data_IF_107621993428
#
_entry.id   IF_107621993428
#
_cell.length_a   1.000
_cell.length_b   1.000
_cell.length_c   1.000
_cell.angle_alpha   90.00
_cell.angle_beta   90.00
_cell.angle_gamma   90.00
#
_symmetry.space_group_name_H-M   'P 1'
#
loop_
_entity.id
_entity.type
_entity.pdbx_description
1 polymer ?
#
# COMPACT_ATOMS: atom_id res chain seq x y z
N UNK A 1 12.34 58.29 -21.33
CA UNK A 1 13.39 57.81 -21.51
C UNK A 1 13.41 56.64 -20.75
N UNK A 2 13.35 55.51 -21.58
CA UNK A 2 13.45 54.27 -20.73
C UNK A 2 14.80 53.36 -20.63
N UNK A 3 15.10 52.98 -19.58
CA UNK A 3 15.95 52.12 -19.50
C UNK A 3 15.80 50.42 -19.86
N UNK A 4 16.37 49.90 -20.30
CA UNK A 4 15.36 47.99 -19.97
C UNK A 4 16.81 48.07 -18.99
N UNK A 5 16.05 46.33 -18.17
CA UNK A 5 17.34 45.55 -17.64
C UNK A 5 16.77 44.46 -17.48
N UNK A 6 17.59 43.45 -18.48
CA UNK A 6 17.66 42.39 -18.82
C UNK A 6 18.69 41.73 -18.03
N UNK A 7 18.69 40.91 -16.87
CA UNK A 7 19.32 39.91 -16.37
C UNK A 7 18.00 39.14 -15.52
N UNK A 8 17.91 37.38 -15.52
CA UNK A 8 18.50 36.74 -16.05
C UNK A 8 18.12 35.10 -15.52
N UNK A 9 18.17 34.43 -16.13
CA UNK A 9 17.69 32.73 -15.79
C UNK A 9 18.42 32.24 -14.67
N UNK A 10 18.79 32.11 -13.51
CA UNK A 10 18.57 31.30 -12.46
C UNK A 10 17.91 30.61 -11.91
N UNK A 11 17.22 29.68 -12.32
CA UNK A 11 16.58 28.36 -11.68
C UNK A 11 17.30 27.51 -11.96
N UNK A 12 17.92 27.41 -10.13
CA UNK A 12 19.29 27.25 -9.92
C UNK A 12 19.45 25.33 -9.96
N UNK A 13 20.20 25.19 -10.53
CA UNK A 13 20.91 23.79 -10.52
C UNK A 13 20.61 22.81 -9.61
N UNK A 14 20.59 23.38 -8.00
CA UNK A 14 20.33 22.81 -7.03
C UNK A 14 19.33 21.99 -6.71
N UNK A 15 18.15 22.90 -6.92
CA UNK A 15 16.59 22.46 -7.24
C UNK A 15 16.31 21.02 -7.89
N UNK A 16 17.09 20.72 -9.24
CA UNK A 16 17.00 19.60 -9.93
C UNK A 16 17.85 18.46 -9.27
N UNK A 17 18.92 18.73 -8.60
CA UNK A 17 19.78 17.37 -8.20
C UNK A 17 18.71 16.50 -6.89
N UNK A 18 18.48 18.21 -6.32
CA UNK A 18 17.36 17.38 -4.82
C UNK A 18 16.21 16.59 -5.09
N UNK A 19 15.57 17.16 -5.89
CA UNK A 19 14.44 16.32 -6.83
C UNK A 19 14.49 15.51 -7.02
N UNK A 20 15.98 14.81 -8.08
CA UNK A 20 15.83 13.71 -9.06
C UNK A 20 16.63 12.60 -7.16
N UNK A 21 17.55 13.12 -6.26
CA UNK A 21 17.94 12.16 -5.09
C UNK A 21 17.04 11.74 -4.42
N UNK A 22 15.90 12.84 -4.00
CA UNK A 22 14.44 12.58 -3.28
C UNK A 22 14.40 11.60 -3.37
N UNK A 23 13.53 11.28 -5.18
CA UNK A 23 13.11 10.61 -5.71
C UNK A 23 13.45 8.94 -5.94
N UNK A 24 14.96 8.71 -5.93
CA UNK A 24 15.90 7.79 -5.96
C UNK A 24 15.82 7.02 -4.41
N UNK A 25 15.61 7.68 -3.27
CA UNK A 25 16.15 7.37 -2.20
C UNK A 25 14.56 6.87 -1.56
N UNK A 26 13.25 7.99 -1.96
CA UNK A 26 12.14 7.40 -1.37
C UNK A 26 11.72 5.96 -2.58
N UNK A 27 12.41 5.81 -3.84
CA UNK A 27 11.97 4.48 -4.68
C UNK A 27 12.81 3.29 -4.08
N UNK A 28 14.52 3.53 -3.32
CA UNK A 28 14.83 2.42 -2.73
C UNK A 28 14.41 1.78 -1.44
N UNK A 29 13.65 2.59 -0.69
CA UNK A 29 12.74 2.49 0.57
C UNK A 29 11.73 1.60 0.18
N UNK A 30 10.48 2.06 -0.55
CA UNK A 30 9.94 1.19 -1.50
C UNK A 30 10.28 0.16 -2.00
N UNK A 31 11.31 -0.52 -2.74
CA UNK A 31 11.82 -1.51 -3.07
C UNK A 31 11.99 -2.24 -1.54
N UNK A 32 12.56 -1.25 -0.93
CA UNK A 32 13.05 -2.50 0.83
C UNK A 32 11.74 -2.84 1.23
N UNK A 33 10.45 -1.80 1.31
CA UNK A 33 9.33 -2.80 1.77
C UNK A 33 8.78 -3.87 0.92
N UNK A 34 8.97 -3.68 -0.71
CA UNK A 34 8.41 -4.59 -1.68
C UNK A 34 9.20 -6.06 -1.26
N UNK A 35 10.69 -5.61 -0.73
CA UNK A 35 11.61 -6.89 -0.62
C UNK A 35 11.01 -7.31 0.61
N UNK A 36 10.83 -7.08 1.34
CA UNK A 36 10.59 -8.01 3.10
C UNK A 36 8.98 -8.48 2.62
N UNK A 37 7.87 -7.79 1.98
CA UNK A 37 6.69 -8.72 1.49
C UNK A 37 6.81 -9.96 0.35
N UNK A 38 8.19 -9.85 0.07
CA UNK A 38 8.55 -10.86 -0.97
C UNK A 38 9.46 -12.39 -0.79
N UNK A 39 10.27 -11.74 0.97
CA UNK A 39 10.61 -13.09 0.74
C UNK A 39 9.53 -14.28 1.89
N UNK A 40 10.01 -15.24 1.35
CA UNK A 40 8.87 -16.15 1.74
C UNK A 40 8.85 -16.64 2.98
N UNK A 41 7.66 -17.39 3.23
CA UNK A 41 7.03 -17.88 4.32
C UNK A 41 6.97 -16.30 5.30
N UNK A 42 8.05 -15.27 5.31
CA UNK A 42 7.64 -14.27 6.05
C UNK A 42 6.48 -13.22 6.01
N UNK A 43 5.75 -13.66 7.46
CA UNK A 43 4.62 -13.02 7.68
C UNK A 43 3.90 -12.13 7.98
N UNK A 44 3.16 -11.03 7.99
CA UNK A 44 2.59 -9.34 8.06
C UNK A 44 3.42 -8.94 9.54
N UNK A 45 2.96 -10.09 10.98
CA UNK A 45 3.33 -10.07 11.99
C UNK A 45 5.09 -9.79 12.00
N UNK A 46 5.21 -10.47 11.57
CA UNK A 46 6.95 -10.79 11.61
C UNK A 46 7.56 -9.56 11.31
N UNK A 47 6.85 -8.80 9.40
CA UNK A 47 7.82 -7.59 9.13
C UNK A 47 7.21 -6.74 9.91
N UNK A 48 6.38 -6.42 10.68
CA UNK A 48 6.10 -5.42 11.67
C UNK A 48 6.84 -5.44 12.99
N UNK A 49 7.04 -6.39 13.53
CA UNK A 49 7.87 -6.99 14.31
C UNK A 49 9.54 -6.36 14.49
N UNK A 50 9.60 -7.00 13.46
CA UNK A 50 11.32 -6.54 12.79
C UNK A 50 11.09 -4.95 12.40
N UNK A 51 10.45 -4.49 11.48
CA UNK A 51 10.26 -2.80 11.67
C UNK A 51 10.41 -2.03 12.93
N UNK A 52 9.45 -2.52 14.00
CA UNK A 52 9.89 -2.27 15.39
C UNK A 52 11.28 -2.33 15.71
N UNK A 53 11.66 -3.72 15.99
CA UNK A 53 12.96 -4.11 16.30
C UNK A 53 14.03 -3.00 15.58
N UNK A 54 14.09 -3.21 13.89
CA UNK A 54 15.62 -2.16 13.59
C UNK A 54 14.81 -0.95 12.61
N UNK A 55 13.44 -0.60 13.21
CA UNK A 55 12.84 1.19 13.00
C UNK A 55 12.99 1.32 10.97
N UNK A 56 13.33 0.30 10.19
CA UNK A 56 12.78 0.51 9.06
C UNK A 56 13.34 -0.31 8.25
N UNK A 57 12.46 -0.57 7.13
CA UNK A 57 12.42 -1.93 5.85
C UNK A 57 13.89 -2.39 5.40
N UNK A 58 14.86 -0.83 5.23
CA UNK A 58 16.22 -1.05 4.69
C UNK A 58 17.46 -1.67 5.40
N UNK A 59 17.08 -1.34 7.08
CA UNK A 59 17.67 -1.59 8.03
C UNK A 59 16.97 -3.25 8.40
N UNK A 60 15.97 -3.64 8.40
CA UNK A 60 15.73 -5.42 8.43
C UNK A 60 16.36 -6.24 7.26
N UNK A 61 16.58 -5.25 6.31
CA UNK A 61 17.42 -5.81 4.91
C UNK A 61 18.67 -6.01 5.09
N UNK A 62 19.21 -4.87 5.66
CA UNK A 62 20.80 -5.33 5.91
C UNK A 62 21.61 -5.84 7.15
N UNK A 63 20.12 -6.41 7.74
CA UNK A 63 20.25 -6.87 9.24
C UNK A 63 21.51 -8.60 8.54
N UNK A 64 22.04 -8.68 10.02
CA UNK A 64 22.64 -10.19 9.40
C UNK A 64 21.77 -10.92 9.75
N UNK A 65 22.22 -12.48 9.42
CA UNK A 65 21.11 -13.57 10.34
C UNK A 65 21.33 -13.60 11.57
N UNK A 66 22.71 -13.47 12.07
CA UNK A 66 22.93 -13.49 13.39
C UNK A 66 21.40 -12.65 14.69
N UNK A 67 21.56 -11.23 13.95
CA UNK A 67 20.76 -10.22 14.46
C UNK A 67 19.35 -10.61 14.44
N UNK A 68 19.14 -11.19 13.32
CA UNK A 68 17.82 -11.88 13.01
C UNK A 68 17.23 -12.28 13.91
N UNK A 69 17.73 -13.52 13.97
CA UNK A 69 17.29 -14.67 14.90
C UNK A 69 17.85 -14.60 16.33
N UNK A 70 18.38 -13.61 17.08
CA UNK A 70 18.21 -12.76 18.08
C UNK A 70 17.36 -12.68 18.79
N UNK A 71 16.50 -12.07 17.55
CA UNK A 71 15.09 -11.00 17.66
C UNK A 71 14.04 -12.40 18.30
N UNK A 72 14.13 -13.52 17.81
CA UNK A 72 12.64 -14.55 17.86
C UNK A 72 11.09 -14.34 17.34
N UNK A 73 11.84 -13.43 16.65
CA UNK A 73 9.77 -12.71 15.54
C UNK A 73 9.72 -13.48 14.62
N UNK A 74 10.34 -14.63 14.03
CA UNK A 74 10.46 -15.13 13.21
C UNK A 74 10.97 -16.47 13.17
N UNK A 75 10.25 -17.67 12.44
CA UNK A 75 10.87 -18.97 12.43
C UNK A 75 12.44 -18.71 11.21
N UNK A 76 12.94 -20.11 11.92
CA UNK A 76 14.63 -19.79 11.14
C UNK A 76 14.43 -20.14 9.55
N UNK A 77 13.67 -20.59 8.98
CA UNK A 77 13.44 -20.45 7.51
C UNK A 77 13.16 -19.31 7.06
N UNK A 78 12.07 -18.15 7.20
CA UNK A 78 12.45 -17.05 6.60
C UNK A 78 13.20 -16.29 6.85
N UNK A 79 14.20 -16.19 8.13
CA UNK A 79 14.94 -15.41 8.78
C UNK A 79 15.89 -15.75 7.62
N UNK A 80 16.79 -17.10 7.71
CA UNK A 80 17.22 -17.58 6.36
C UNK A 80 17.63 -17.01 4.98
N UNK A 81 16.05 -16.97 4.91
CA UNK A 81 15.67 -16.62 3.17
C UNK A 81 15.68 -14.77 3.29
N UNK A 82 15.53 -14.40 4.05
CA UNK A 82 15.85 -12.83 4.16
C UNK A 82 17.10 -12.54 4.06
N UNK A 83 18.22 -13.23 5.04
CA UNK A 83 19.43 -13.03 5.44
C UNK A 83 20.28 -13.03 3.97
N UNK A 84 19.65 -14.26 3.45
CA UNK A 84 20.35 -15.14 2.13
C UNK A 84 19.47 -13.94 0.90
N UNK A 85 18.78 -12.86 0.96
CA UNK A 85 18.25 -12.06 -0.54
C UNK A 85 17.79 -13.08 -1.34
N UNK A 86 16.95 -14.07 -0.69
CA UNK A 86 16.09 -14.75 -1.39
C UNK A 86 14.65 -14.45 -1.35
N UNK A 87 13.88 -14.14 -2.48
CA UNK A 87 13.04 -13.44 -2.77
C UNK A 87 11.87 -14.85 -3.63
N UNK A 88 10.33 -14.59 -3.53
CA UNK A 88 9.78 -15.39 -4.56
C UNK A 88 9.70 -14.91 -6.03
N UNK A 89 10.10 -13.24 -6.33
CA UNK A 89 10.34 -12.62 -7.33
C UNK A 89 11.09 -11.98 -7.16
N UNK A 90 12.09 -11.07 -8.04
CA UNK A 90 12.90 -10.23 -8.19
C UNK A 90 12.00 -9.14 -7.78
N UNK A 91 12.73 -8.57 -6.65
CA UNK A 91 11.99 -7.40 -5.99
C UNK A 91 12.45 -5.95 -7.05
N UNK A 92 12.95 -6.12 -7.59
CA UNK A 92 13.49 -4.73 -8.63
C UNK A 92 13.05 -5.16 -9.90
N UNK A 93 12.71 -5.86 -10.21
CA UNK A 93 11.23 -6.61 -11.39
C UNK A 93 10.21 -6.02 -11.08
N UNK A 94 9.70 -6.59 -9.96
CA UNK A 94 8.33 -6.87 -9.39
C UNK A 94 7.96 -5.48 -9.25
N UNK A 95 8.73 -4.30 -8.61
CA UNK A 95 8.94 -2.91 -8.87
C UNK A 95 8.47 -2.55 -9.87
N UNK A 96 9.42 -2.38 -10.84
CA UNK A 96 9.27 -2.01 -12.13
C UNK A 96 8.11 -2.21 -13.07
N UNK A 97 7.47 -3.30 -12.58
CA UNK A 97 6.23 -4.18 -12.93
C UNK A 97 4.65 -3.07 -12.61
N UNK A 98 4.93 -2.76 -10.74
CA UNK A 98 3.99 -2.09 -10.67
C UNK A 98 3.90 -0.94 -10.93
N UNK A 99 4.99 -0.22 -10.87
CA UNK A 99 5.43 1.37 -11.76
C UNK A 99 4.68 1.58 -13.18
N UNK A 100 5.36 0.23 -13.60
CA UNK A 100 4.41 0.69 -15.41
C UNK A 100 3.17 -0.02 -15.20
N UNK A 101 2.32 -0.50 -14.35
CA UNK A 101 0.74 -0.70 -14.23
C UNK A 101 0.41 0.35 -13.36
N UNK A 102 0.88 1.18 -13.05
CA UNK A 102 0.03 2.44 -12.14
C UNK A 102 -0.32 1.82 -11.03
N UNK A 103 0.30 0.74 -10.17
CA UNK A 103 0.24 0.47 -8.84
C UNK A 103 0.87 1.05 -8.23
N UNK A 104 -0.01 1.76 -7.11
CA UNK A 104 0.94 2.33 -5.61
C UNK A 104 1.23 1.02 -4.53
N UNK A 105 2.28 1.68 -3.96
CA UNK A 105 2.57 0.79 -2.56
C UNK A 105 2.33 1.51 -1.59
N UNK A 106 1.67 1.31 -0.64
CA UNK A 106 1.38 1.94 0.27
C UNK A 106 1.73 1.26 1.58
N UNK A 107 2.72 1.59 2.27
CA UNK A 107 3.50 1.30 3.44
C UNK A 107 2.99 1.84 4.66
N UNK A 108 3.09 0.87 5.70
CA UNK A 108 2.43 1.09 7.44
C UNK A 108 3.09 2.68 8.13
N UNK A 109 2.64 3.34 8.32
CA UNK A 109 3.07 4.44 8.88
C UNK A 109 3.83 5.96 7.25
N UNK A 110 2.78 5.65 6.10
CA UNK A 110 3.10 6.72 5.44
C UNK A 110 1.61 7.79 5.44
N UNK A 111 1.85 8.55 5.26
CA UNK A 111 0.40 10.37 5.18
C UNK A 111 -0.59 8.73 4.87
N UNK A 112 -0.42 8.56 3.31
CA UNK A 112 -1.96 7.73 2.73
C UNK A 112 -2.27 6.57 3.31
N UNK A 113 -1.93 5.83 4.24
CA UNK A 113 -2.06 5.01 5.00
C UNK A 113 -3.75 4.77 5.72
N UNK A 114 -4.71 4.20 5.22
CA UNK A 114 -5.98 4.26 6.05
C UNK A 114 -5.63 4.09 7.31
N UNK A 115 -6.11 5.29 8.24
CA UNK A 115 -5.98 5.32 9.43
C UNK A 115 -6.91 4.11 10.34
N UNK A 116 -8.81 3.93 9.38
CA UNK A 116 -9.38 2.65 10.04
C UNK A 116 -8.41 1.15 9.95
N UNK A 117 -7.50 1.16 8.73
CA UNK A 117 -6.82 -0.46 8.50
C UNK A 117 -5.93 -0.51 9.80
N UNK A 118 -4.93 0.83 10.25
CA UNK A 118 -4.20 1.07 11.03
C UNK A 118 -4.53 0.59 12.74
N UNK A 119 -5.81 0.51 12.66
CA UNK A 119 -6.24 0.41 14.02
C UNK A 119 -6.59 -1.20 14.52
N UNK A 120 -6.52 -2.08 13.41
CA UNK A 120 -6.92 -3.66 13.43
C UNK A 120 -5.97 -4.35 14.42
N UNK A 121 -6.07 -5.44 14.52
CA UNK A 121 -4.91 -5.84 15.52
C UNK A 121 -3.88 -6.78 15.06
N UNK A 122 -3.51 -6.87 13.47
CA UNK A 122 -2.85 -7.03 12.37
C UNK A 122 -2.99 -6.15 10.92
N UNK A 123 -2.69 -4.74 11.30
CA UNK A 123 -2.80 -4.06 10.16
C UNK A 123 -1.70 -4.66 9.50
N UNK A 124 -2.18 -4.55 7.76
CA UNK A 124 -1.22 -4.74 6.66
C UNK A 124 0.17 -3.58 6.07
N UNK A 125 1.18 -4.48 6.65
CA UNK A 125 2.71 -3.81 6.16
C UNK A 125 2.69 -2.94 5.38
N UNK A 126 2.05 -3.65 4.00
CA UNK A 126 2.07 -3.52 2.86
C UNK A 126 1.12 -3.42 2.23
N UNK A 127 0.46 -2.59 1.56
CA UNK A 127 -1.02 -2.34 0.73
C UNK A 127 -0.72 -2.45 -1.02
N UNK A 128 -0.82 -2.80 -1.54
CA UNK A 128 -1.14 -2.03 -3.18
C UNK A 128 -2.26 -2.09 -3.40
N UNK A 129 -2.16 -0.63 -4.35
CA UNK A 129 -3.57 0.08 -4.31
C UNK A 129 -3.63 0.41 -6.08
N UNK A 130 -4.87 0.10 -6.58
CA UNK A 130 -5.03 0.71 -7.86
C UNK A 130 -5.62 1.64 -7.73
N UNK A 131 -5.88 2.93 -8.50
CA UNK A 131 -6.63 4.35 -8.39
C UNK A 131 -5.83 4.87 -7.42
N UNK A 132 -7.49 5.64 -7.21
CA UNK A 132 -6.89 7.07 -5.87
C UNK A 132 -7.79 6.30 -4.55
N UNK A 133 -6.82 6.86 -3.52
CA UNK A 133 -7.41 6.40 -2.25
C UNK A 133 -7.34 8.14 -1.81
N UNK A 134 -9.38 8.45 -1.43
CA UNK A 134 -9.06 9.73 -1.38
C UNK A 134 -9.62 10.14 0.72
N UNK A 135 -9.07 11.30 0.88
CA UNK A 135 -9.55 11.41 2.19
C UNK A 135 -11.35 10.78 2.84
N UNK A 136 -12.11 11.38 2.12
CA UNK A 136 -13.40 11.00 1.95
C UNK A 136 -13.65 9.42 2.50
N UNK A 137 -12.62 8.61 1.61
CA UNK A 137 -12.66 7.46 1.74
C UNK A 137 -12.45 6.48 3.56
N UNK A 138 -12.18 7.40 4.49
CA UNK A 138 -12.36 6.86 5.53
C UNK A 138 -13.74 6.94 6.27
N UNK A 139 -14.72 7.70 5.37
CA UNK A 139 -15.82 7.35 5.82
C UNK A 139 -16.50 6.42 4.80
N UNK A 140 -16.35 5.03 5.42
CA UNK A 140 -16.47 4.38 4.68
C UNK A 140 -18.02 2.93 4.88
N UNK A 141 -18.33 2.50 4.61
CA UNK A 141 -19.26 1.12 5.33
C UNK A 141 -18.62 0.15 4.50
N UNK A 142 -18.89 -1.23 5.76
CA UNK A 142 -18.57 -2.46 4.66
C UNK A 142 -19.98 -2.78 4.45
N UNK A 143 -19.69 -3.78 3.12
CA UNK A 143 -21.47 -4.53 2.54
C UNK A 143 -21.26 -5.48 2.58
N UNK A 144 -21.29 -6.92 2.95
CA UNK A 144 -20.71 -8.26 2.62
C UNK A 144 -22.30 -9.12 2.50
N UNK A 145 -21.99 -10.24 1.98
CA UNK A 145 -22.97 -11.37 1.94
C UNK A 145 -22.51 -12.34 1.01
N UNK A 146 -23.92 -13.66 0.96
CA UNK A 146 -23.80 -14.24 0.08
C UNK A 146 -23.66 -14.21 -1.04
N UNK A 147 -22.25 -15.53 -1.74
CA UNK A 147 -22.14 -15.69 -2.78
C UNK A 147 -23.05 -16.25 -3.82
N UNK A 148 -23.95 -16.56 -2.98
CA UNK A 148 -25.27 -17.13 -3.89
C UNK A 148 -26.43 -16.76 -3.02
N UNK A 149 -26.68 -15.02 -3.19
CA UNK A 149 -27.90 -14.05 -2.67
C UNK A 149 -28.76 -14.72 -3.37
N UNK A 150 -29.92 -14.18 -2.98
CA UNK A 150 -31.32 -14.75 -4.31
C UNK A 150 -31.96 -13.30 -4.66
N UNK A 151 -32.45 -13.24 -5.35
CA UNK A 151 -32.63 -11.94 -6.66
C UNK A 151 -32.91 -10.88 -5.43
N UNK A 152 -33.71 -11.46 -4.47
CA UNK A 152 -34.39 -9.99 -3.60
C UNK A 152 -33.07 -9.62 -2.71
N UNK A 153 -32.22 -10.33 -2.51
CA UNK A 153 -31.30 -9.90 -1.82
C UNK A 153 -29.67 -8.86 -2.78
N UNK A 154 -30.10 -9.19 -3.64
CA UNK A 154 -29.23 -8.61 -5.21
C UNK A 154 -29.97 -7.51 -5.23
N UNK A 155 -31.26 -6.94 -5.23
CA UNK A 155 -32.14 -5.98 -5.15
C UNK A 155 -31.86 -5.13 -4.49
N UNK A 156 -31.93 -5.27 -3.17
CA UNK A 156 -31.76 -5.04 -2.05
C UNK A 156 -30.43 -4.13 -1.70
N UNK A 157 -29.17 -5.22 -2.05
CA UNK A 157 -27.91 -4.56 -1.72
C UNK A 157 -27.53 -3.52 -2.64
N UNK A 158 -27.80 -3.64 -3.78
CA UNK A 158 -27.52 -2.66 -5.00
C UNK A 158 -28.45 -1.25 -4.36
N UNK A 159 -29.55 -1.41 -4.14
CA UNK A 159 -30.56 -0.10 -3.62
C UNK A 159 -29.38 0.47 -2.78
N UNK A 160 -29.40 -0.65 -1.73
CA UNK A 160 -28.67 0.25 -0.51
C UNK A 160 -27.15 0.53 -0.35
N UNK A 161 -26.50 0.14 -1.38
CA UNK A 161 -25.26 0.64 -1.79
C UNK A 161 -25.20 1.90 -2.51
N UNK A 162 -26.70 1.86 -3.47
CA UNK A 162 -26.55 3.47 -4.46
C UNK A 162 -27.27 4.51 -3.23
N UNK A 163 -27.87 4.12 -2.25
CA UNK A 163 -28.20 5.52 -1.41
C UNK A 163 -27.02 5.81 -0.81
N UNK A 164 -26.52 4.69 0.06
CA UNK A 164 -25.21 5.19 0.74
C UNK A 164 -24.25 5.65 0.19
N UNK A 165 -23.98 5.32 -0.97
CA UNK A 165 -22.98 6.62 -1.99
C UNK A 165 -23.79 7.38 -2.59
N UNK A 166 -24.28 7.76 -2.79
CA UNK A 166 -24.95 8.88 -2.55
C UNK A 166 -25.09 10.07 -2.08
N UNK A 167 -25.24 9.61 -0.51
CA UNK A 167 -25.13 10.32 0.97
C UNK A 167 -23.80 10.27 1.20
N UNK A 168 -22.67 9.80 0.68
CA UNK A 168 -21.24 10.34 0.99
C UNK A 168 -20.76 9.26 1.14
N UNK A 169 -21.01 7.93 1.86
CA UNK A 169 -20.36 7.40 1.79
C UNK A 169 -19.44 6.25 0.94
N UNK A 170 -17.99 5.77 1.17
CA UNK A 170 -17.54 5.08 0.69
C UNK A 170 -17.70 3.44 0.61
N UNK A 171 -18.51 2.79 -0.15
CA UNK A 171 -19.30 1.83 0.10
C UNK A 171 -17.39 0.87 -0.10
N UNK A 172 -17.11 -0.34 0.68
CA UNK A 172 -16.36 -1.26 0.90
C UNK A 172 -16.59 -2.79 0.56
N UNK A 173 -16.48 -3.75 -0.43
CA UNK A 173 -16.50 -4.43 -0.16
C UNK A 173 -15.35 -5.65 -1.22
N UNK A 174 -15.69 -6.98 -0.96
CA UNK A 174 -14.76 -8.15 -1.34
C UNK A 174 -14.50 -8.04 -2.91
N UNK A 175 -15.55 -7.62 -4.02
CA UNK A 175 -15.26 -8.35 -5.08
C UNK A 175 -15.97 -9.53 -5.10
N UNK A 176 -17.03 -10.58 -4.30
CA UNK A 176 -17.18 -11.75 -4.62
C UNK A 176 -18.25 -11.35 -5.39
N UNK A 177 -18.45 -12.53 -5.99
CA UNK A 177 -20.23 -12.63 -6.83
C UNK A 177 -21.07 -12.87 -5.72
N UNK A 178 -22.55 -12.62 -6.10
CA UNK A 178 -23.77 -11.80 -5.09
C UNK A 178 -22.89 -10.49 -4.70
N UNK A 179 -23.62 -10.64 -3.09
CA UNK A 179 -23.83 -8.73 -2.61
C UNK A 179 -23.03 -8.57 -2.93
N UNK A 180 -21.71 -8.55 -2.84
CA UNK A 180 -20.08 -7.80 -2.95
C UNK A 180 -20.54 -7.20 -4.42
N UNK A 181 -20.59 -7.87 -5.39
CA UNK A 181 -20.92 -7.85 -6.79
C UNK A 181 -21.65 -6.75 -6.83
N UNK A 182 -23.28 -6.75 -6.62
CA UNK A 182 -24.24 -5.76 -6.08
C UNK A 182 -24.03 -4.73 -5.39
N UNK A 183 -23.68 -4.65 -4.56
CA UNK A 183 -23.06 -3.57 -4.02
C UNK A 183 -22.09 -2.67 -4.30
N UNK A 184 -20.96 -3.19 -4.89
CA UNK A 184 -20.11 -2.23 -5.96
C UNK A 184 -21.23 -1.78 -7.07
N UNK A 185 -21.76 -2.67 -7.81
CA UNK A 185 -22.81 -2.17 -8.91
C UNK A 185 -23.34 -0.70 -8.18
N UNK A 186 -24.47 -1.07 -7.48
CA UNK A 186 -25.15 0.18 -6.84
C UNK A 186 -24.48 1.55 -6.32
N UNK A 187 -22.89 1.22 -5.51
CA UNK A 187 -22.37 2.24 -5.43
C UNK A 187 -22.05 3.22 -6.65
N UNK A 188 -21.83 2.43 -7.94
CA UNK A 188 -21.23 2.91 -9.25
C UNK A 188 -22.26 3.69 -10.26
N UNK A 189 -23.59 3.69 -9.16
CA UNK A 189 -24.57 4.59 -10.27
C UNK A 189 -25.23 5.68 -9.44
N UNK A 190 -24.64 5.90 -8.05
CA UNK A 190 -24.85 7.11 -7.23
C UNK A 190 -24.42 8.03 -7.76
#
# INVERSE_FOLDING_TARGET
MAAQNIFDGSESIQDRSNSHSISSEQERNRIAWLSLKLVPGLGNRSILRLLEVFGSAERVLAARLRDLCETGLARDKPLHALAAKQFVRDPQTEWTYLKNKNFRLICIGDDDYPSNLLKIPDPPAVLFSSGALLPRDLVSIAVVGSRYASPAGLIFAESLSSDLAFSGLTVVSGLALGIDSAAHRGALKA
#
